data_IF_025499042687
#
_entry.id   IF_025499042687
#
_cell.length_a   1.000
_cell.length_b   1.000
_cell.length_c   1.000
_cell.angle_alpha   90.00
_cell.angle_beta   90.00
_cell.angle_gamma   90.00
#
_symmetry.space_group_name_H-M   'P 1'
#
loop_
_entity.id
_entity.type
_entity.pdbx_description
1 polymer ?
#
# COMPACT_ATOMS: atom_id res chain seq x y z
N UNK A 1 2.62 -71.18 -31.89
CA UNK A 1 1.78 -70.44 -33.08
C UNK A 1 1.35 -69.25 -32.85
N UNK A 2 1.56 -68.33 -33.39
CA UNK A 2 0.44 -66.81 -32.82
C UNK A 2 -0.84 -67.42 -33.31
N UNK A 3 -1.47 -66.86 -32.40
CA UNK A 3 -2.77 -66.87 -32.06
C UNK A 3 -3.53 -65.38 -31.79
N UNK A 4 -4.76 -65.08 -32.81
CA UNK A 4 -6.33 -64.07 -32.41
C UNK A 4 -6.53 -64.38 -31.48
N UNK A 5 -6.51 -63.89 -30.31
CA UNK A 5 -7.63 -63.99 -29.58
C UNK A 5 -9.02 -63.40 -29.50
N UNK A 6 -9.29 -62.68 -30.62
CA UNK A 6 -10.42 -62.19 -31.21
C UNK A 6 -11.33 -62.23 -32.40
N UNK A 7 -10.39 -63.12 -33.27
CA UNK A 7 -11.61 -64.08 -34.15
C UNK A 7 -11.52 -65.56 -33.96
N UNK A 8 -10.59 -66.10 -33.28
CA UNK A 8 -10.35 -67.11 -32.83
C UNK A 8 -10.05 -68.26 -33.90
N UNK A 9 -8.40 -67.94 -34.58
CA UNK A 9 -7.72 -68.10 -35.87
C UNK A 9 -6.68 -68.48 -35.42
N UNK A 10 -5.61 -69.28 -35.86
CA UNK A 10 -4.57 -69.44 -36.15
C UNK A 10 -3.70 -68.87 -37.43
N UNK A 11 -2.42 -67.66 -36.78
CA UNK A 11 -1.84 -67.13 -37.91
C UNK A 11 -0.68 -67.72 -38.15
N UNK A 12 0.32 -67.60 -39.88
CA UNK A 12 0.97 -67.44 -40.18
C UNK A 12 2.15 -67.07 -39.24
N UNK A 13 3.47 -67.65 -39.09
CA UNK A 13 4.04 -67.13 -38.26
C UNK A 13 4.69 -65.87 -39.22
N UNK A 14 4.92 -64.29 -38.62
CA UNK A 14 5.73 -63.53 -38.79
C UNK A 14 4.65 -62.03 -39.57
N UNK A 15 3.31 -62.17 -38.73
CA UNK A 15 2.65 -61.37 -39.44
C UNK A 15 2.00 -60.38 -38.04
N UNK A 16 2.32 -59.35 -37.82
CA UNK A 16 1.86 -58.43 -36.70
C UNK A 16 0.62 -57.82 -36.59
N UNK A 17 0.11 -58.11 -37.64
CA UNK A 17 -1.70 -57.92 -37.25
C UNK A 17 -2.40 -59.62 -38.25
N UNK A 18 -3.57 -59.36 -37.54
CA UNK A 18 -4.55 -60.58 -38.46
C UNK A 18 -5.03 -59.95 -39.22
N UNK A 19 -5.29 -61.02 -40.67
CA UNK A 19 -5.86 -60.21 -41.82
C UNK A 19 -7.25 -60.34 -41.82
N UNK A 20 -7.86 -60.85 -41.12
CA UNK A 20 -9.49 -60.81 -40.81
C UNK A 20 -9.65 -59.72 -40.33
N UNK A 21 -8.86 -59.53 -39.41
CA UNK A 21 -9.35 -58.42 -38.62
C UNK A 21 -8.80 -57.37 -38.15
N UNK A 22 -7.52 -57.40 -38.53
CA UNK A 22 -6.93 -55.67 -38.28
C UNK A 22 -5.96 -55.70 -37.00
N UNK A 23 -6.34 -56.54 -36.21
CA UNK A 23 -5.91 -56.10 -34.46
C UNK A 23 -4.63 -57.28 -34.57
N UNK A 24 -3.62 -56.31 -33.86
CA UNK A 24 -2.01 -56.43 -33.69
C UNK A 24 -2.00 -57.48 -32.59
N UNK A 25 -0.65 -58.26 -32.61
CA UNK A 25 -0.60 -59.76 -32.17
C UNK A 25 0.92 -59.60 -30.96
N UNK A 26 1.02 -59.43 -30.03
CA UNK A 26 2.36 -59.37 -29.14
C UNK A 26 3.22 -61.25 -29.22
N UNK A 27 4.30 -61.08 -29.07
CA UNK A 27 5.19 -62.41 -29.29
C UNK A 27 6.30 -61.98 -28.35
N UNK A 28 6.05 -62.92 -27.10
CA UNK A 28 7.38 -62.65 -26.36
C UNK A 28 7.72 -64.44 -26.35
N UNK A 29 9.11 -64.80 -26.12
CA UNK A 29 9.50 -65.59 -26.25
C UNK A 29 9.92 -66.35 -24.33
N UNK A 30 9.49 -67.78 -24.09
CA UNK A 30 9.54 -68.14 -22.64
C UNK A 30 11.10 -68.78 -22.64
N UNK A 31 11.66 -68.52 -21.88
CA UNK A 31 12.81 -69.36 -21.31
C UNK A 31 12.53 -70.03 -19.96
N UNK A 32 12.93 -71.61 -19.63
CA UNK A 32 12.78 -72.17 -18.64
C UNK A 32 14.05 -72.60 -17.58
N UNK A 33 14.07 -72.63 -16.55
CA UNK A 33 15.43 -73.22 -16.01
C UNK A 33 14.92 -74.06 -14.60
N UNK A 34 15.50 -75.01 -14.77
CA UNK A 34 15.48 -76.45 -14.12
C UNK A 34 15.78 -76.63 -12.57
N UNK A 35 14.31 -76.96 -11.64
CA UNK A 35 14.44 -77.06 -10.10
C UNK A 35 15.77 -78.19 -9.85
N UNK A 36 16.23 -78.14 -8.94
CA UNK A 36 17.19 -79.13 -8.18
C UNK A 36 16.44 -79.16 -6.75
N UNK A 37 15.70 -80.31 -6.31
CA UNK A 37 15.38 -80.27 -4.79
C UNK A 37 16.73 -80.30 -3.78
N UNK A 38 16.90 -79.69 -2.90
CA UNK A 38 17.52 -80.00 -1.61
C UNK A 38 16.46 -79.96 -0.61
N UNK A 39 16.73 -81.07 0.42
CA UNK A 39 15.54 -81.61 1.45
C UNK A 39 15.60 -80.37 2.58
N UNK A 40 14.07 -80.29 3.19
CA UNK A 40 14.09 -79.57 4.78
C UNK A 40 14.67 -79.76 5.63
N UNK A 41 15.09 -78.86 6.46
CA UNK A 41 15.19 -78.28 8.18
C UNK A 41 15.11 -77.45 8.05
N UNK A 42 14.40 -77.04 9.04
CA UNK A 42 13.42 -76.05 9.89
C UNK A 42 14.52 -74.92 10.64
N UNK A 43 14.92 -73.77 10.49
CA UNK A 43 15.78 -73.12 11.21
C UNK A 43 14.75 -71.66 10.69
N UNK A 44 14.36 -71.33 11.84
CA UNK A 44 13.44 -69.93 12.41
C UNK A 44 13.62 -69.21 11.64
N UNK A 45 12.06 -68.61 11.28
CA UNK A 45 11.50 -67.47 10.86
C UNK A 45 11.96 -65.95 11.56
N UNK A 46 13.43 -65.76 11.31
CA UNK A 46 13.53 -64.06 11.84
C UNK A 46 14.22 -63.66 10.63
N UNK A 47 14.32 -64.56 9.37
CA UNK A 47 15.20 -63.50 8.59
C UNK A 47 13.95 -62.92 7.36
N UNK A 48 12.75 -64.00 7.05
CA UNK A 48 11.84 -63.38 6.46
C UNK A 48 10.65 -62.27 6.95
N UNK A 49 10.60 -62.12 8.07
CA UNK A 49 9.98 -60.88 8.75
C UNK A 49 11.00 -59.60 8.73
N UNK A 50 12.02 -59.41 8.48
CA UNK A 50 13.03 -58.75 8.74
C UNK A 50 12.57 -58.03 7.05
N UNK A 51 13.07 -58.56 6.23
CA UNK A 51 13.00 -58.38 4.53
C UNK A 51 11.74 -57.69 4.12
N UNK A 52 10.35 -58.65 4.62
CA UNK A 52 9.02 -58.34 4.54
C UNK A 52 8.81 -56.59 5.29
N UNK A 53 9.43 -56.45 6.19
CA UNK A 53 9.66 -55.33 6.76
C UNK A 53 10.41 -54.22 6.00
N UNK A 54 11.51 -54.59 5.60
CA UNK A 54 12.39 -53.52 4.89
C UNK A 54 11.57 -53.27 3.51
N UNK A 55 11.22 -54.44 3.03
CA UNK A 55 10.26 -53.61 1.70
C UNK A 55 9.07 -53.08 1.67
N UNK A 56 8.35 -53.91 3.00
CA UNK A 56 7.14 -52.68 3.10
C UNK A 56 7.77 -51.05 4.13
N UNK A 57 8.94 -50.98 4.65
CA UNK A 57 9.33 -49.60 5.24
C UNK A 57 10.24 -48.66 3.40
N UNK A 58 10.39 -49.61 2.71
CA UNK A 58 11.27 -48.62 1.66
C UNK A 58 10.38 -48.47 0.29
N UNK A 59 8.90 -49.57 0.31
CA UNK A 59 7.73 -49.02 -0.65
C UNK A 59 6.60 -48.51 -0.42
N UNK A 60 6.36 -48.35 1.40
CA UNK A 60 5.94 -47.15 2.09
C UNK A 60 6.02 -45.99 1.53
N UNK A 61 7.59 -46.09 1.89
CA UNK A 61 8.46 -44.63 1.79
C UNK A 61 8.20 -44.09 0.78
N UNK A 62 7.73 -44.39 -0.99
CA UNK A 62 8.03 -43.70 -1.82
C UNK A 62 7.10 -43.01 -2.51
N UNK A 63 5.99 -42.91 -2.09
CA UNK A 63 4.63 -41.82 -2.68
C UNK A 63 3.55 -41.37 -0.83
N UNK A 64 4.04 -40.85 0.13
CA UNK A 64 3.55 -39.99 0.71
C UNK A 64 4.42 -39.26 1.47
N UNK A 65 5.15 -38.33 -0.08
CA UNK A 65 5.94 -37.04 0.96
C UNK A 65 4.49 -36.11 1.20
N UNK A 66 4.23 -36.10 2.36
CA UNK A 66 3.49 -35.36 3.00
C UNK A 66 3.37 -33.91 2.54
N UNK A 67 1.99 -33.83 2.39
CA UNK A 67 2.38 -32.10 1.37
C UNK A 67 2.82 -31.11 2.21
N UNK A 68 3.94 -30.34 2.50
CA UNK A 68 4.17 -29.14 3.27
C UNK A 68 3.36 -27.85 3.15
N UNK A 69 3.16 -27.05 4.08
CA UNK A 69 2.49 -25.90 3.57
C UNK A 69 3.23 -25.10 3.57
N UNK A 70 2.62 -23.98 2.26
CA UNK A 70 3.68 -22.66 2.06
C UNK A 70 4.06 -21.70 3.10
N UNK A 71 5.27 -21.08 2.77
CA UNK A 71 5.78 -20.76 3.86
C UNK A 71 5.95 -18.92 3.70
N UNK A 72 5.18 -17.69 4.08
CA UNK A 72 5.31 -16.55 3.90
C UNK A 72 6.84 -15.96 4.08
N UNK A 73 7.40 -15.41 3.04
CA UNK A 73 8.76 -15.07 3.24
C UNK A 73 8.77 -13.97 3.75
N UNK A 74 7.99 -12.68 2.71
CA UNK A 74 7.73 -11.17 3.10
C UNK A 74 5.95 -10.54 3.06
N UNK A 75 6.15 -10.00 3.85
CA UNK A 75 5.18 -8.57 4.07
C UNK A 75 5.47 -7.69 3.67
N UNK A 76 5.50 -6.46 2.88
CA UNK A 76 5.37 -5.43 3.06
C UNK A 76 4.71 -3.89 2.63
N UNK A 77 4.60 -3.64 3.73
CA UNK A 77 3.64 -2.23 3.74
C UNK A 77 4.14 -0.82 4.29
N UNK A 78 3.83 0.71 4.03
CA UNK A 78 4.39 1.35 4.30
C UNK A 78 3.45 1.69 5.98
N UNK A 79 4.84 1.56 6.18
CA UNK A 79 4.18 1.45 7.93
C UNK A 79 3.12 2.77 8.12
N UNK A 80 3.28 4.08 7.64
CA UNK A 80 2.66 4.85 7.97
C UNK A 80 2.16 5.76 7.05
N UNK A 81 0.86 5.86 6.70
CA UNK A 81 0.25 7.02 5.31
C UNK A 81 -1.05 7.23 6.14
N UNK A 82 -1.62 8.96 5.48
CA UNK A 82 -2.30 9.37 5.99
C UNK A 82 -3.69 8.99 5.93
N UNK A 83 -4.65 9.52 6.41
CA UNK A 83 -5.92 9.59 6.00
C UNK A 83 -6.51 9.52 4.64
N UNK A 84 -6.97 7.92 4.31
CA UNK A 84 -7.54 7.95 2.56
C UNK A 84 -6.31 7.65 1.83
N UNK A 85 -4.94 7.82 2.31
CA UNK A 85 -4.20 7.60 1.93
C UNK A 85 -4.00 5.98 1.18
N UNK A 86 -3.34 5.89 0.12
CA UNK A 86 -3.35 4.49 -0.44
C UNK A 86 -1.85 4.30 -1.31
N UNK A 87 -1.86 3.07 -0.64
CA UNK A 87 -0.47 2.04 -0.79
C UNK A 87 -0.22 0.92 -1.61
N UNK A 88 0.67 0.65 -1.94
CA UNK A 88 0.86 -0.80 -2.20
C UNK A 88 1.41 -1.80 -1.12
N UNK A 89 0.44 -2.78 -1.13
CA UNK A 89 1.24 -3.94 0.10
C UNK A 89 1.45 -5.28 -0.92
N UNK A 90 2.60 -5.90 -0.59
CA UNK A 90 3.15 -6.96 -1.42
C UNK A 90 4.14 -7.76 -0.55
N UNK A 91 3.29 -9.18 -0.80
CA UNK A 91 4.12 -10.51 -0.37
C UNK A 91 4.99 -11.45 -1.12
N UNK A 92 6.00 -11.76 -0.54
CA UNK A 92 6.27 -12.68 -0.96
C UNK A 92 6.75 -13.99 -0.29
N UNK A 93 5.95 -15.47 -0.95
CA UNK A 93 6.00 -16.55 -0.33
C UNK A 93 6.69 -17.95 -1.31
N UNK A 94 7.17 -19.20 -0.45
CA UNK A 94 7.55 -20.26 -1.34
C UNK A 94 6.96 -21.27 -0.75
N UNK A 95 6.79 -22.03 -1.52
CA UNK A 95 6.31 -23.84 -0.95
C UNK A 95 7.33 -24.95 -2.06
N UNK A 96 7.89 -25.83 -0.77
CA UNK A 96 8.89 -26.79 -0.84
C UNK A 96 8.68 -27.80 -2.00
N UNK A 97 7.24 -27.98 -1.96
CA UNK A 97 6.59 -29.17 -2.91
C UNK A 97 6.78 -28.16 -4.56
N UNK A 98 6.29 -27.04 -4.68
CA UNK A 98 6.52 -26.44 -6.04
C UNK A 98 4.73 -26.38 -6.30
N UNK A 99 4.13 -25.96 -5.52
CA UNK A 99 2.74 -25.79 -5.82
C UNK A 99 2.58 -24.43 -6.25
N UNK A 100 1.10 -24.62 -7.06
CA UNK A 100 0.93 -22.59 -7.22
C UNK A 100 0.33 -22.38 -6.20
N UNK A 101 0.62 -20.91 -5.42
CA UNK A 101 0.09 -20.62 -4.55
C UNK A 101 -1.06 -19.58 -5.00
N UNK A 102 -1.71 -19.13 -4.11
CA UNK A 102 -3.13 -18.49 -4.58
C UNK A 102 -2.36 -17.40 -3.03
N UNK A 103 -2.78 -16.01 -2.95
CA UNK A 103 -3.13 -14.64 -2.17
C UNK A 103 -4.78 -14.49 -1.86
N UNK A 104 -4.88 -14.17 -0.46
CA UNK A 104 -6.26 -13.76 -0.17
C UNK A 104 -5.99 -12.80 0.72
N UNK A 105 -6.46 -11.37 0.05
CA UNK A 105 -5.92 -10.08 1.63
C UNK A 105 -7.16 -10.18 1.99
N UNK A 106 -6.80 -9.42 3.64
CA UNK A 106 -8.42 -8.75 4.32
C UNK A 106 -7.34 -7.87 4.69
N UNK A 107 -8.34 -6.64 4.91
CA UNK A 107 -8.61 -5.41 5.75
C UNK A 107 -8.89 -5.24 6.96
N UNK A 108 -8.53 -4.85 8.06
CA UNK A 108 -9.84 -4.67 9.41
C UNK A 108 -10.47 -3.33 8.98
N UNK A 109 -9.54 -2.39 8.06
CA UNK A 109 -10.86 -1.18 7.44
C UNK A 109 -10.17 -0.45 6.85
N UNK A 110 -10.27 0.49 6.27
CA UNK A 110 -10.60 0.40 4.64
C UNK A 110 -10.32 -0.54 3.32
N UNK A 111 -9.87 -0.26 2.34
CA UNK A 111 -10.07 -1.49 1.15
C UNK A 111 -8.93 -1.84 0.61
N UNK A 112 -8.92 -3.68 0.31
CA UNK A 112 -7.78 -3.54 -0.20
C UNK A 112 -8.55 -4.16 -1.62
N UNK A 113 -7.80 -4.05 -2.83
CA UNK A 113 -7.86 -4.46 -4.24
C UNK A 113 -7.04 -4.70 -5.20
N UNK A 114 -7.27 -5.76 -6.00
CA UNK A 114 -6.48 -7.03 -7.03
C UNK A 114 -6.07 -7.82 -6.28
N UNK A 115 -5.62 -8.92 -6.89
CA UNK A 115 -5.11 -10.25 -7.14
C UNK A 115 -3.45 -10.81 -6.73
N UNK A 116 -3.23 -11.92 -6.20
CA UNK A 116 -1.96 -12.20 -6.43
C UNK A 116 -1.19 -11.49 -4.96
N UNK A 117 0.65 -11.52 -5.44
CA UNK A 117 1.42 -11.19 -4.21
C UNK A 117 1.29 -9.88 -4.02
N UNK A 118 0.77 -8.70 -4.52
CA UNK A 118 0.65 -7.69 -4.82
C UNK A 118 -0.67 -6.85 -4.55
N UNK A 119 -0.91 -6.04 -3.87
CA UNK A 119 -2.23 -5.55 -3.83
C UNK A 119 -2.36 -3.52 -3.39
N UNK A 120 -3.63 -3.22 -3.82
CA UNK A 120 -3.43 -2.21 -3.10
C UNK A 120 -4.15 -1.85 -1.89
N UNK A 121 -4.00 -1.08 -0.84
CA UNK A 121 -4.44 -0.82 0.44
C UNK A 121 -5.32 0.73 0.31
N UNK A 122 -5.96 0.96 0.40
CA UNK A 122 -6.71 2.28 0.86
C UNK A 122 -7.02 2.53 2.62
N UNK A 123 -6.42 3.14 3.01
CA UNK A 123 -6.59 3.69 4.40
C UNK A 123 -7.79 4.26 4.53
N UNK A 124 -8.59 4.04 5.37
CA UNK A 124 -9.93 4.33 5.71
C UNK A 124 -10.31 6.08 6.36
N UNK A 125 -11.10 6.91 5.96
CA UNK A 125 -11.31 7.47 6.70
C UNK A 125 -11.34 8.53 7.80
N UNK A 126 -10.85 7.47 8.97
CA UNK A 126 -10.73 7.62 10.53
C UNK A 126 -9.55 7.37 10.12
N UNK A 127 -8.68 8.23 11.18
CA UNK A 127 -7.40 8.08 11.75
C UNK A 127 -6.96 6.47 12.61
N UNK A 128 -6.60 5.73 12.33
CA UNK A 128 -6.53 4.84 13.10
C UNK A 128 -5.53 3.40 12.47
N UNK A 129 -5.33 2.29 13.51
CA UNK A 129 -4.75 1.24 13.04
C UNK A 129 -5.32 0.35 12.44
N UNK A 130 -4.27 -0.43 11.74
CA UNK A 130 -5.74 -0.89 10.90
C UNK A 130 -4.84 -2.63 10.79
N UNK A 131 -4.96 -3.88 10.78
CA UNK A 131 -4.58 -5.05 10.68
C UNK A 131 -4.67 -5.16 8.87
N UNK A 132 -3.76 -5.78 8.33
CA UNK A 132 -3.76 -6.22 6.69
C UNK A 132 -3.49 -7.63 7.26
N UNK A 133 -4.20 -8.56 6.69
CA UNK A 133 -3.97 -10.00 6.33
C UNK A 133 -3.82 -10.28 5.39
N UNK A 134 -2.83 -11.43 4.69
CA UNK A 134 -2.38 -11.89 3.82
C UNK A 134 -2.34 -13.50 4.25
N UNK A 135 -3.54 -14.43 3.74
CA UNK A 135 -3.39 -15.66 3.42
C UNK A 135 -2.87 -16.51 2.47
N UNK A 136 -2.28 -16.93 2.37
CA UNK A 136 -1.69 -17.88 1.45
C UNK A 136 -1.35 -19.42 1.23
N UNK A 137 -2.14 -19.77 0.31
CA UNK A 137 -2.79 -20.99 0.09
C UNK A 137 -1.69 -21.95 -1.20
N UNK A 138 -1.71 -23.35 -0.73
CA UNK A 138 -1.03 -24.26 -1.83
C UNK A 138 -1.86 -25.25 -2.62
N UNK A 139 -3.36 -25.15 -2.61
CA UNK A 139 -4.56 -25.58 -2.79
C UNK A 139 -4.49 -27.15 -2.27
N UNK A 140 -3.88 -27.92 -2.05
CA UNK A 140 -3.44 -29.06 -1.42
C UNK A 140 -3.66 -29.28 0.15
N UNK A 141 -4.12 -27.77 0.92
CA UNK A 141 -4.41 -28.17 1.84
C UNK A 141 -3.24 -27.67 3.11
N UNK A 142 -2.02 -27.17 2.28
CA UNK A 142 -1.28 -26.03 3.07
C UNK A 142 -1.79 -24.39 3.61
N UNK A 143 -1.54 -23.55 4.31
CA UNK A 143 -2.02 -22.71 4.36
C UNK A 143 -0.91 -21.66 5.48
N UNK A 144 -0.36 -20.28 5.28
CA UNK A 144 0.15 -19.87 5.39
C UNK A 144 -0.53 -18.51 5.58
N UNK A 145 -0.67 -17.99 6.68
CA UNK A 145 -1.42 -16.13 7.54
C UNK A 145 -0.27 -15.55 7.80
N UNK A 146 -0.19 -14.40 7.77
CA UNK A 146 0.41 -12.85 8.13
C UNK A 146 -0.37 -11.97 8.19
N UNK A 147 -0.05 -11.26 9.09
CA UNK A 147 -0.46 -9.63 9.17
C UNK A 147 0.36 -8.68 9.39
N UNK A 148 -0.27 -7.76 9.35
CA UNK A 148 0.70 -6.59 9.29
C UNK A 148 -0.02 -5.60 9.78
N UNK A 149 0.33 -4.47 10.64
CA UNK A 149 -0.34 -3.41 10.92
C UNK A 149 0.03 -1.76 10.27
N UNK A 150 -0.85 -1.66 9.70
CA UNK A 150 -0.56 -0.24 8.87
C UNK A 150 -0.94 1.27 10.05
N UNK A 151 -0.86 2.08 9.77
CA UNK A 151 -1.12 3.31 10.59
C UNK A 151 -1.36 4.72 9.74
N UNK A 152 -2.47 4.93 10.21
CA UNK A 152 -3.77 5.85 9.21
C UNK A 152 -3.73 7.38 10.13
N UNK A 153 -3.32 8.49 9.12
CA UNK A 153 -3.18 9.98 10.00
C UNK A 153 -3.80 10.78 9.34
N UNK A 154 -4.89 11.77 10.15
CA UNK A 154 -4.96 12.79 9.48
C UNK A 154 -3.46 13.71 9.67
N UNK A 155 -3.23 14.04 8.37
CA UNK A 155 -2.35 14.73 8.17
C UNK A 155 -1.93 16.24 8.75
N UNK A 156 -2.85 16.79 8.84
CA UNK A 156 -3.44 18.05 9.48
C UNK A 156 -4.41 18.96 8.92
N UNK A 157 -5.33 19.41 10.19
CA UNK A 157 -6.77 20.12 9.54
C UNK A 157 -6.52 21.43 10.92
N UNK A 158 -6.62 22.79 10.85
CA UNK A 158 -6.68 23.39 11.98
C UNK A 158 -7.59 24.53 11.83
N UNK A 159 -8.34 25.50 12.80
CA UNK A 159 -9.01 26.08 12.60
C UNK A 159 -8.34 27.66 13.22
N UNK A 160 -7.80 28.60 12.35
CA UNK A 160 -7.35 30.00 12.88
C UNK A 160 -8.09 31.44 12.85
N UNK A 161 -7.55 32.11 14.17
CA UNK A 161 -8.62 33.12 14.29
C UNK A 161 -9.04 33.10 15.91
N UNK A 162 -10.23 34.11 16.17
CA UNK A 162 -10.53 33.96 17.93
C UNK A 162 -11.97 34.25 18.01
N UNK A 163 -12.35 35.23 18.69
CA UNK A 163 -13.94 34.39 18.88
C UNK A 163 -15.08 35.26 18.28
N UNK A 164 -14.89 35.78 17.07
CA UNK A 164 -15.63 36.90 16.50
C UNK A 164 -15.19 36.25 15.26
N UNK A 165 -15.41 37.06 14.02
CA UNK A 165 -15.31 36.11 12.56
C UNK A 165 -13.41 36.41 12.29
N UNK A 166 -13.34 35.61 11.84
CA UNK A 166 -12.01 35.31 11.31
C UNK A 166 -12.43 34.72 9.83
N UNK A 167 -11.75 35.38 8.86
CA UNK A 167 -11.65 34.62 7.20
C UNK A 167 -10.23 34.90 6.55
N UNK A 168 -9.86 33.93 6.62
CA UNK A 168 -8.41 33.40 5.18
C UNK A 168 -9.11 33.86 3.86
N UNK A 169 -8.62 35.19 3.78
CA UNK A 169 -8.80 35.25 2.05
C UNK A 169 -7.80 34.47 0.64
N UNK A 170 -6.58 34.85 1.38
CA UNK A 170 -5.65 34.23 0.37
C UNK A 170 -4.79 33.62 1.43
N UNK A 171 -3.74 32.30 0.44
CA UNK A 171 -3.12 31.42 1.42
C UNK A 171 -2.07 30.62 -0.04
N UNK A 172 -0.77 30.91 0.58
CA UNK A 172 0.71 30.58 -0.75
C UNK A 172 1.44 29.63 0.07
N UNK A 173 1.45 28.53 -0.12
CA UNK A 173 2.96 27.95 -0.10
C UNK A 173 4.44 29.00 0.04
N UNK A 174 5.66 28.79 0.53
CA UNK A 174 6.56 29.85 0.78
C UNK A 174 8.05 28.84 0.04
N UNK A 175 8.35 29.34 -0.16
CA UNK A 175 10.21 29.24 -0.56
C UNK A 175 10.43 28.01 0.35
N UNK A 176 10.05 28.17 1.92
CA UNK A 176 10.87 27.19 2.97
C UNK A 176 10.04 25.60 3.02
N UNK A 177 9.24 25.73 2.77
CA UNK A 177 7.90 24.43 2.68
C UNK A 177 6.91 25.05 3.39
N UNK A 178 6.91 25.72 4.35
CA UNK A 178 5.44 26.45 5.23
C UNK A 178 4.45 27.04 3.86
N UNK A 179 3.61 27.46 4.47
CA UNK A 179 2.62 28.77 4.03
C UNK A 179 2.76 30.12 4.03
N UNK A 180 2.06 30.65 3.63
CA UNK A 180 1.54 32.06 4.45
C UNK A 180 -0.13 32.23 4.23
N UNK A 181 -1.03 33.35 4.86
CA UNK A 181 -1.75 33.14 5.06
C UNK A 181 -2.58 34.58 5.01
N UNK A 182 -2.90 35.16 4.10
CA UNK A 182 -3.96 36.67 4.50
C UNK A 182 -5.22 36.22 4.42
N UNK A 183 -5.97 37.48 4.94
CA UNK A 183 -7.39 37.62 5.26
C UNK A 183 -7.70 38.57 6.27
N UNK A 184 -8.56 38.91 7.47
CA UNK A 184 -8.85 39.28 8.52
C UNK A 184 -9.66 38.55 9.26
N UNK A 185 -9.66 39.57 10.38
CA UNK A 185 -10.27 38.94 11.85
C UNK A 185 -11.15 40.44 12.39
N UNK A 186 -12.21 40.04 12.89
CA UNK A 186 -12.44 40.76 14.16
C UNK A 186 -12.24 40.69 15.41
N UNK A 187 -11.47 39.35 15.84
CA UNK A 187 -10.98 38.91 17.14
C UNK A 187 -9.80 39.78 17.61
N UNK A 188 -9.06 40.40 16.62
CA UNK A 188 -7.82 41.39 16.96
C UNK A 188 -7.57 42.34 16.11
N UNK A 189 -6.71 43.19 16.74
CA UNK A 189 -5.96 44.54 15.91
C UNK A 189 -7.06 45.66 16.56
N UNK A 190 -7.10 46.84 16.05
CA UNK A 190 -7.22 48.11 16.70
C UNK A 190 -8.57 48.47 16.31
N UNK A 191 -10.03 47.56 15.54
CA UNK A 191 -10.86 48.37 14.65
C UNK A 191 -11.51 46.87 15.04
N UNK A 192 -12.48 47.07 13.98
CA UNK A 192 -13.56 46.28 13.74
C UNK A 192 -13.18 45.10 12.54
N UNK A 193 -12.37 45.77 12.10
CA UNK A 193 -11.50 44.26 11.65
C UNK A 193 -10.35 44.86 11.13
N UNK A 194 -9.03 43.92 11.26
CA UNK A 194 -7.55 43.89 10.40
C UNK A 194 -7.24 43.69 9.63
N UNK A 195 -6.18 43.73 8.81
CA UNK A 195 -5.68 42.37 7.89
C UNK A 195 -5.36 41.84 8.57
N UNK A 196 -5.55 40.32 8.80
CA UNK A 196 -4.76 38.99 9.40
C UNK A 196 -3.60 38.19 8.40
N UNK A 197 -2.50 38.41 8.71
CA UNK A 197 -1.60 37.55 8.05
C UNK A 197 -1.01 36.44 9.19
N UNK A 198 -0.88 35.08 8.72
CA UNK A 198 -0.35 34.09 9.26
C UNK A 198 0.76 33.50 8.13
N UNK A 199 1.59 33.29 8.97
CA UNK A 199 2.95 31.92 8.16
C UNK A 199 2.03 31.13 9.03
N UNK A 200 2.32 29.76 7.90
CA UNK A 200 2.67 28.38 8.69
C UNK A 200 3.67 28.14 8.32
N UNK A 201 4.05 26.72 8.73
CA UNK A 201 4.86 25.63 8.33
C UNK A 201 4.14 24.83 7.26
N UNK A 202 4.76 23.63 6.94
CA UNK A 202 4.79 22.47 6.39
C UNK A 202 3.44 21.40 7.15
N UNK A 203 3.18 21.49 8.57
CA UNK A 203 2.64 21.22 9.22
C UNK A 203 0.90 21.87 9.79
N UNK A 204 1.19 23.04 9.14
CA UNK A 204 -0.15 24.21 9.24
C UNK A 204 0.50 24.51 10.58
N UNK A 205 1.68 25.08 11.36
CA UNK A 205 1.53 25.36 12.37
C UNK A 205 2.20 26.74 12.39
N UNK A 206 1.03 27.34 12.77
CA UNK A 206 1.89 29.32 12.85
C UNK A 206 2.76 29.71 13.23
N UNK A 207 3.96 29.56 12.19
CA UNK A 207 5.38 30.13 12.20
C UNK A 207 5.05 32.03 12.95
N UNK A 208 4.31 32.76 12.27
CA UNK A 208 4.36 33.95 12.98
C UNK A 208 2.44 34.55 12.15
N UNK A 209 2.12 35.24 13.24
CA UNK A 209 0.74 36.54 12.92
C UNK A 209 0.70 37.37 13.24
N UNK A 210 0.11 38.66 12.05
CA UNK A 210 0.48 39.53 12.26
C UNK A 210 -0.92 40.17 12.10
N UNK A 211 -1.45 41.48 12.38
CA UNK A 211 -2.90 42.10 12.19
C UNK A 211 -2.09 43.99 11.68
N UNK A 212 -2.72 44.44 10.37
CA UNK A 212 -2.34 45.47 10.05
C UNK A 212 -3.45 46.49 9.91
N UNK A 213 -4.40 47.61 10.06
CA UNK A 213 -5.52 48.14 10.55
C UNK A 213 -5.08 49.33 11.36
N UNK A 214 -6.75 49.96 11.31
CA UNK A 214 -6.90 51.23 12.35
C UNK A 214 -8.38 50.98 12.95
N UNK A 215 -9.17 52.06 13.10
CA UNK A 215 -10.35 51.84 13.79
C UNK A 215 -11.33 50.99 13.29
N UNK A 216 -11.56 51.38 11.87
CA UNK A 216 -12.67 50.61 11.21
C UNK A 216 -12.07 49.23 10.35
N UNK A 217 -12.75 49.26 8.90
CA UNK A 217 -12.33 48.01 8.41
C UNK A 217 -10.87 47.33 7.67
N UNK A 218 -10.51 46.99 7.48
CA UNK A 218 -9.25 46.68 6.68
C UNK A 218 -9.59 45.18 6.25
N UNK A 219 -9.62 44.88 5.31
CA UNK A 219 -9.64 43.36 4.59
C UNK A 219 -8.52 42.91 4.02
N UNK A 220 -7.17 42.36 4.38
CA UNK A 220 -6.06 41.72 3.03
C UNK A 220 -6.77 40.74 2.13
N UNK A 221 -7.31 41.17 0.99
CA UNK A 221 -7.68 40.69 -0.11
C UNK A 221 -6.52 40.07 -0.80
N UNK A 222 -4.91 39.88 -1.10
CA UNK A 222 -4.51 39.05 -1.42
C UNK A 222 -2.87 39.18 -0.82
N UNK A 223 -1.86 37.86 -0.77
CA UNK A 223 -0.27 38.26 -0.28
C UNK A 223 0.49 37.58 -1.37
N UNK A 224 1.47 37.78 -1.36
CA UNK A 224 2.36 37.35 -2.34
C UNK A 224 3.88 37.35 -1.92
N UNK A 225 4.65 36.01 -1.54
CA UNK A 225 5.82 35.83 -1.23
C UNK A 225 6.81 36.95 -2.34
N UNK A 226 7.54 38.03 -2.17
CA UNK A 226 8.32 38.57 -2.97
C UNK A 226 9.99 38.07 -3.15
N UNK A 227 10.61 38.31 -4.37
CA UNK A 227 11.60 37.88 -4.45
C UNK A 227 12.96 38.03 -2.99
N UNK A 228 12.55 39.54 -2.74
CA UNK A 228 13.51 39.85 -1.33
C UNK A 228 13.54 38.99 -0.23
N UNK A 229 12.23 37.91 -0.33
CA UNK A 229 12.26 36.94 1.01
C UNK A 229 10.98 37.35 1.37
N UNK A 230 10.35 39.05 1.52
CA UNK A 230 9.40 39.82 2.14
C UNK A 230 8.17 39.08 1.41
N UNK A 231 7.10 39.95 1.93
CA UNK A 231 5.63 39.74 1.17
C UNK A 231 5.25 40.81 0.93
N UNK A 232 3.90 41.27 -0.23
CA UNK A 232 3.29 42.13 -0.34
C UNK A 232 1.51 41.78 -0.44
N UNK A 233 0.93 42.65 0.23
CA UNK A 233 -0.43 41.88 0.40
C UNK A 233 -1.19 43.50 -0.31
N UNK A 234 -2.44 42.86 -0.67
CA UNK A 234 -3.55 44.03 -1.12
C UNK A 234 -4.78 43.71 -0.63
N UNK A 235 -5.36 44.52 -0.37
CA UNK A 235 -6.83 44.88 0.05
C UNK A 235 -7.36 46.20 0.33
N UNK A 236 -8.07 46.19 0.63
CA UNK A 236 -8.75 47.83 1.05
C UNK A 236 -8.78 48.26 2.46
N UNK A 237 -8.85 49.34 3.09
CA UNK A 237 -9.13 50.20 4.21
C UNK A 237 -10.27 51.18 4.03
N UNK A 238 -10.81 50.90 5.41
CA UNK A 238 -12.07 52.28 5.65
C UNK A 238 -11.06 53.18 6.67
N UNK A 239 -10.05 52.77 7.32
CA UNK A 239 -9.23 52.79 8.31
C UNK A 239 -8.64 54.25 8.08
N UNK A 240 -7.74 54.30 6.62
CA UNK A 240 -6.87 55.02 6.38
C UNK A 240 -7.42 55.97 4.89
N UNK A 241 -6.86 57.03 4.32
CA UNK A 241 -7.50 57.34 2.87
C UNK A 241 -8.01 58.59 2.70
N UNK A 242 -8.45 58.63 1.51
CA UNK A 242 -9.26 60.14 1.25
C UNK A 242 -10.61 59.91 1.83
N UNK A 243 -11.03 58.96 2.52
CA UNK A 243 -12.57 58.64 2.85
C UNK A 243 -13.41 57.66 1.97
N UNK A 244 -14.19 57.19 3.05
CA UNK A 244 -15.19 55.39 2.36
C UNK A 244 -13.79 54.62 2.18
N UNK A 245 -14.03 53.69 1.17
CA UNK A 245 -13.08 52.63 0.80
C UNK A 245 -12.12 52.71 -0.01
N UNK A 246 -10.76 52.70 0.40
CA UNK A 246 -9.89 52.58 -0.40
C UNK A 246 -8.73 51.79 -0.48
N UNK A 247 -8.06 51.68 -1.47
CA UNK A 247 -7.02 49.88 -1.79
C UNK A 247 -5.78 50.46 -0.68
N UNK A 248 -5.61 49.37 -0.05
CA UNK A 248 -4.61 49.29 1.13
C UNK A 248 -3.40 48.40 0.70
N UNK A 249 -2.52 48.71 0.18
CA UNK A 249 -1.54 48.25 0.00
C UNK A 249 -0.23 47.86 0.68
N UNK A 250 0.37 46.72 1.33
CA UNK A 250 1.50 46.50 2.18
C UNK A 250 2.45 45.61 2.11
N UNK A 251 4.25 46.16 2.03
CA UNK A 251 4.86 45.27 1.58
C UNK A 251 5.47 44.93 3.20
N UNK A 252 5.70 43.89 3.52
CA UNK A 252 6.54 43.46 4.45
C UNK A 252 8.06 43.12 4.15
N UNK A 253 8.92 43.22 4.87
CA UNK A 253 10.42 42.48 4.02
C UNK A 253 10.69 41.52 5.50
N UNK A 254 11.99 40.82 4.98
CA UNK A 254 11.74 39.15 5.37
C UNK A 254 11.84 39.60 6.88
N UNK A 255 12.23 40.43 7.51
CA UNK A 255 12.29 40.27 9.02
C UNK A 255 10.74 40.79 9.52
N UNK A 256 9.81 41.32 8.79
CA UNK A 256 8.22 41.30 9.16
C UNK A 256 8.15 43.11 9.40
N UNK A 257 9.20 43.51 9.30
CA UNK A 257 8.90 44.85 9.21
C UNK A 257 7.85 45.32 8.02
N UNK A 258 7.07 46.69 8.13
CA UNK A 258 6.50 47.50 7.43
C UNK A 258 7.31 48.81 6.44
N UNK A 259 7.60 47.69 5.24
CA UNK A 259 8.64 49.29 4.56
C UNK A 259 7.76 49.91 3.64
N UNK A 260 6.48 49.51 3.56
CA UNK A 260 5.58 50.76 2.73
C UNK A 260 4.24 50.49 2.89
N UNK A 261 3.42 51.54 3.40
CA UNK A 261 2.03 51.03 2.96
C UNK A 261 1.88 52.62 1.51
N UNK A 262 0.69 51.81 0.87
CA UNK A 262 0.42 53.36 -0.17
C UNK A 262 -1.30 53.06 -0.02
N UNK A 263 -1.91 54.04 0.18
CA UNK A 263 -3.18 54.24 0.41
C UNK A 263 -3.41 55.52 -0.90
N UNK A 264 -4.67 55.42 -0.94
CA UNK A 264 -5.12 56.23 -1.80
C UNK A 264 -4.60 57.86 -2.34
N UNK A 265 -3.99 58.31 -1.01
CA UNK A 265 -3.57 59.93 -0.42
C UNK A 265 -2.33 59.88 0.14
N UNK A 266 -1.53 58.62 0.37
CA UNK A 266 -0.50 58.77 1.56
C UNK A 266 0.29 58.13 0.95
N UNK A 267 1.38 58.73 0.68
CA UNK A 267 2.91 57.69 0.62
C UNK A 267 3.55 57.86 1.71
N UNK A 268 3.46 56.98 3.16
CA UNK A 268 3.93 56.83 4.28
C UNK A 268 4.95 55.90 3.87
N UNK A 269 6.57 56.55 3.86
CA UNK A 269 8.01 55.73 4.25
C UNK A 269 7.50 55.79 5.74
N UNK A 270 7.55 54.51 6.90
CA UNK A 270 7.92 54.54 7.72
C UNK A 270 9.45 54.24 7.87
N UNK A 271 10.30 54.97 8.92
CA UNK A 271 11.70 55.11 8.48
C UNK A 271 11.85 53.94 9.58
N UNK A 272 12.79 53.19 9.26
CA UNK A 272 13.13 51.82 10.36
C UNK A 272 14.08 52.70 11.27
N UNK A 273 13.75 52.16 12.56
CA UNK A 273 14.22 52.06 13.63
C UNK A 273 15.07 51.22 13.59
#
# INVERSE_FOLDING_TARGET
MPYCSKCGGEISSGLRFCPKCGTQVSIEPQVSVGERRFKNTPVKGILVGVIILLIASVGVYLFLTRNKAPVIVSLEAPSVVAINEIVSLTSSATDEDGDTLTYTWQAEAGTISGEGSTVTYTAPKTAGTYALTVSVSDGRGGRAKQSINIEVLLLWQKTYGGKDLDRAFSIQQTKDGGYIVAGYTESFGAGDSDFYILKLDPTGKVLWEKTYGGEYYDWASSIQQTKDGGYIVAGYTTSFGAGDLDFYILKLDPTRKVLLIISSTQYQITPSL
#
